data_IF_825085912755
#
_entry.id   IF_825085912755
#
_cell.length_a   1.000
_cell.length_b   1.000
_cell.length_c   1.000
_cell.angle_alpha   90.00
_cell.angle_beta   90.00
_cell.angle_gamma   90.00
#
_symmetry.space_group_name_H-M   'P 1'
#
loop_
_entity.id
_entity.type
_entity.pdbx_description
1 polymer ?
#
# COMPACT_ATOMS: atom_id res chain seq x y z
N UNK A 1 17.10 16.71 13.54
CA UNK A 1 16.98 15.76 12.44
C UNK A 1 16.45 16.66 10.77
N UNK A 2 17.05 15.88 9.55
CA UNK A 2 16.17 16.86 8.57
C UNK A 2 15.34 15.70 8.04
N UNK A 3 14.18 15.92 7.95
CA UNK A 3 13.22 14.84 6.92
C UNK A 3 13.56 13.66 6.58
N UNK A 4 14.70 13.83 6.01
CA UNK A 4 15.11 12.59 5.04
C UNK A 4 15.76 11.78 5.90
N UNK A 5 16.06 11.83 7.27
CA UNK A 5 16.86 11.34 8.00
C UNK A 5 15.43 10.74 8.76
N UNK A 6 14.50 11.97 9.31
CA UNK A 6 13.44 11.38 10.34
C UNK A 6 12.77 10.71 9.53
N UNK A 7 12.07 10.37 8.29
CA UNK A 7 10.76 9.79 7.42
C UNK A 7 11.55 8.63 7.56
N UNK A 8 12.28 8.13 7.24
CA UNK A 8 12.38 6.20 7.00
C UNK A 8 12.16 5.73 8.51
N UNK A 9 12.82 6.51 9.43
CA UNK A 9 12.43 5.88 10.92
C UNK A 9 11.10 5.85 11.47
N UNK A 10 10.85 6.90 11.22
CA UNK A 10 9.08 7.06 11.37
C UNK A 10 8.67 5.63 10.72
N UNK A 11 8.62 5.87 9.25
CA UNK A 11 7.98 4.37 8.44
C UNK A 11 8.38 3.20 9.13
N UNK A 12 9.57 3.23 9.78
CA UNK A 12 9.76 1.57 9.96
C UNK A 12 9.10 1.09 11.53
N UNK A 13 9.20 2.05 12.20
CA UNK A 13 8.14 1.98 13.59
C UNK A 13 7.17 1.77 12.93
N UNK A 14 6.35 3.18 12.46
CA UNK A 14 4.92 2.52 11.82
C UNK A 14 5.15 1.00 11.43
N UNK A 15 5.72 1.00 10.52
CA UNK A 15 5.83 -0.51 10.20
C UNK A 15 5.44 -1.48 11.06
N UNK A 16 6.53 -1.51 11.89
CA UNK A 16 6.86 -2.57 12.99
C UNK A 16 5.74 -2.37 14.25
N UNK A 17 4.85 -1.40 14.62
CA UNK A 17 3.91 -1.29 14.90
C UNK A 17 2.75 -1.99 14.36
N UNK A 18 2.70 -1.87 13.16
CA UNK A 18 1.35 -2.57 12.10
C UNK A 18 1.39 -3.79 12.49
N UNK A 19 2.90 -4.01 11.82
CA UNK A 19 3.19 -5.57 11.91
C UNK A 19 2.77 -6.42 12.87
N UNK A 20 3.18 -5.96 14.21
CA UNK A 20 3.56 -6.39 15.71
C UNK A 20 1.29 -6.45 16.21
N UNK A 21 0.80 -5.58 15.89
CA UNK A 21 -0.96 -5.57 15.56
C UNK A 21 -1.23 -6.57 14.62
N UNK A 22 -0.90 -6.58 13.24
CA UNK A 22 -1.64 -7.70 12.92
C UNK A 22 -1.22 -9.04 13.42
N UNK A 23 -0.14 -9.20 14.14
CA UNK A 23 0.32 -10.50 14.57
C UNK A 23 -0.10 -11.06 15.71
N UNK A 24 -0.35 -9.78 16.95
CA UNK A 24 -0.91 -10.16 18.19
C UNK A 24 -2.74 -9.70 18.19
N UNK A 25 -3.33 -9.10 17.23
CA UNK A 25 -4.60 -8.72 17.23
C UNK A 25 -5.32 -10.45 16.78
N UNK A 26 -6.44 -10.86 17.73
CA UNK A 26 -6.95 -12.00 17.21
C UNK A 26 -7.99 -11.97 16.17
N UNK A 27 -8.24 -13.13 15.52
CA UNK A 27 -8.74 -13.44 14.06
C UNK A 27 -10.19 -12.86 14.11
N UNK A 28 -10.32 -11.92 13.86
CA UNK A 28 -11.97 -11.79 13.71
C UNK A 28 -13.01 -12.23 13.23
N UNK A 29 -13.60 -12.49 13.02
CA UNK A 29 -14.80 -13.37 12.54
C UNK A 29 -15.44 -12.47 11.46
N UNK A 30 -15.46 -11.22 11.49
CA UNK A 30 -16.52 -10.07 10.75
C UNK A 30 -15.69 -9.19 10.57
N UNK A 31 -15.54 -8.60 8.74
CA UNK A 31 -14.93 -8.01 8.55
C UNK A 31 -15.58 -6.25 9.14
N UNK A 32 -14.43 -5.32 9.82
CA UNK A 32 -14.38 -3.87 10.06
C UNK A 32 -15.37 -3.37 8.92
N UNK A 33 -16.25 -2.90 8.64
CA UNK A 33 -17.04 -1.56 8.38
C UNK A 33 -15.93 -0.83 7.46
N UNK A 34 -15.03 -0.09 8.47
CA UNK A 34 -14.58 0.93 8.16
C UNK A 34 -12.71 0.69 7.70
N UNK A 35 -12.46 -0.77 7.70
CA UNK A 35 -11.39 -1.22 7.37
C UNK A 35 -10.92 -0.51 6.24
N UNK A 36 -10.73 -0.08 5.42
CA UNK A 36 -10.18 0.45 4.11
C UNK A 36 -10.29 2.09 3.83
N UNK A 37 -10.95 2.42 5.32
CA UNK A 37 -10.16 3.69 5.36
C UNK A 37 -8.70 3.82 5.80
N UNK A 38 -7.95 3.14 6.48
CA UNK A 38 -6.87 2.86 6.49
C UNK A 38 -5.97 2.77 5.36
N UNK A 39 -6.02 1.78 4.78
CA UNK A 39 -5.37 2.03 3.44
C UNK A 39 -5.46 3.31 2.48
N UNK A 40 -6.99 4.11 2.50
CA UNK A 40 -7.19 4.92 1.92
C UNK A 40 -6.67 6.42 2.40
N UNK A 41 -6.56 6.52 3.83
CA UNK A 41 -5.73 7.72 4.15
C UNK A 41 -4.37 7.48 3.70
N UNK A 42 -3.59 6.08 3.84
CA UNK A 42 -2.24 5.78 3.74
C UNK A 42 -2.38 6.09 1.87
N UNK A 43 -2.99 5.80 1.19
CA UNK A 43 -2.88 5.85 -0.16
C UNK A 43 -2.72 7.50 -0.39
N UNK A 44 -3.69 8.41 0.00
CA UNK A 44 -3.62 10.10 -0.01
C UNK A 44 -2.34 10.60 0.62
N UNK A 45 -2.04 10.20 1.86
CA UNK A 45 -0.84 10.44 2.48
C UNK A 45 0.44 10.27 1.72
N UNK A 46 1.01 8.77 1.48
CA UNK A 46 1.91 9.09 0.47
C UNK A 46 1.89 9.38 -1.14
N UNK A 47 0.83 9.77 -1.46
CA UNK A 47 0.68 10.38 -2.70
C UNK A 47 1.00 12.00 -2.57
N UNK A 48 0.79 12.56 -1.42
CA UNK A 48 0.86 13.88 -1.13
C UNK A 48 2.55 13.50 -0.89
N UNK A 49 3.32 13.04 -0.55
CA UNK A 49 4.34 12.71 0.09
C UNK A 49 4.98 12.68 -1.54
N UNK A 50 4.70 11.44 -2.37
CA UNK A 50 5.03 11.47 -3.51
C UNK A 50 5.45 12.63 -4.86
N UNK A 51 4.36 13.59 -4.43
CA UNK A 51 4.12 14.47 -5.31
C UNK A 51 4.77 16.07 -4.69
N UNK A 52 5.19 16.24 -3.32
CA UNK A 52 6.26 16.81 -3.26
C UNK A 52 7.79 16.16 -3.42
N UNK A 53 7.98 15.09 -3.56
CA UNK A 53 9.38 15.14 -4.11
C UNK A 53 9.27 14.78 -5.44
N UNK A 54 8.51 14.79 -5.96
CA UNK A 54 8.45 14.70 -7.73
C UNK A 54 8.39 16.95 -7.83
N UNK A 55 7.63 17.22 -7.27
CA UNK A 55 7.85 18.84 -7.12
C UNK A 55 9.26 19.29 -7.28
N UNK A 56 10.22 18.80 -5.83
CA UNK A 56 11.63 19.11 -5.44
C UNK A 56 12.69 18.40 -6.30
N UNK A 57 12.64 17.36 -6.83
CA UNK A 57 13.79 16.19 -7.48
C UNK A 57 13.58 16.34 -8.99
N UNK A 58 12.08 16.22 -9.11
CA UNK A 58 11.53 15.64 -10.78
C UNK A 58 11.63 14.25 -10.74
N UNK A 59 11.18 13.94 -11.76
CA UNK A 59 11.02 12.27 -12.18
C UNK A 59 11.85 11.45 -12.36
N UNK A 60 13.30 12.29 -12.87
CA UNK A 60 14.19 11.72 -13.44
C UNK A 60 15.10 11.32 -12.20
N UNK A 61 14.74 11.93 -11.14
CA UNK A 61 15.81 11.52 -9.61
C UNK A 61 15.37 10.13 -9.62
N UNK A 62 14.12 9.60 -9.68
CA UNK A 62 13.89 7.85 -9.05
C UNK A 62 15.10 7.16 -9.89
N UNK A 63 14.69 7.30 -11.09
CA UNK A 63 16.16 6.66 -11.95
C UNK A 63 17.57 6.80 -11.33
N UNK A 64 17.32 7.69 -10.91
CA UNK A 64 19.19 8.29 -10.24
C UNK A 64 19.60 7.60 -8.85
N UNK A 65 18.03 7.68 -8.16
CA UNK A 65 17.88 7.17 -6.78
C UNK A 65 18.06 5.60 -7.14
N UNK A 66 17.61 4.97 -7.73
CA UNK A 66 17.31 3.14 -7.65
C UNK A 66 18.77 2.68 -8.41
N UNK A 67 19.24 3.42 -9.36
CA UNK A 67 20.84 3.12 -9.62
C UNK A 67 21.77 3.44 -9.53
N UNK A 68 21.72 4.49 -7.78
CA UNK A 68 23.35 4.68 -7.53
C UNK A 68 24.14 3.72 -7.09
N UNK A 69 23.11 2.66 -6.05
CA UNK A 69 24.36 1.69 -5.75
C UNK A 69 23.50 0.19 -5.57
N UNK A 70 24.23 -0.87 -5.30
CA UNK A 70 24.18 -2.24 -5.14
C UNK A 70 22.73 -2.37 -3.78
N UNK A 71 22.71 -1.17 -2.69
CA UNK A 71 21.34 -1.40 -2.03
C UNK A 71 20.03 -0.66 -2.66
N UNK A 72 20.51 0.37 -3.41
CA UNK A 72 19.53 0.86 -3.92
C UNK A 72 18.73 0.30 -4.83
N UNK A 73 19.04 -0.71 -5.82
CA UNK A 73 19.01 -1.77 -6.68
C UNK A 73 18.38 -2.78 -5.75
N UNK A 74 18.64 -3.09 -4.91
CA UNK A 74 18.15 -4.41 -3.79
C UNK A 74 16.90 -3.75 -3.40
N UNK A 75 16.76 -2.62 -2.65
CA UNK A 75 15.91 -1.92 -2.44
C UNK A 75 14.56 -1.75 -3.15
N UNK A 76 15.16 -1.51 -4.37
CA UNK A 76 13.83 -1.54 -5.42
C UNK A 76 13.04 -2.79 -5.81
N UNK A 77 14.21 -3.57 -5.93
CA UNK A 77 13.69 -5.24 -6.23
C UNK A 77 12.90 -5.98 -5.24
N UNK A 78 13.37 -5.61 -3.78
CA UNK A 78 12.10 -5.71 -2.52
C UNK A 78 11.33 -5.39 -3.02
N UNK A 79 10.94 -4.24 -3.07
CA UNK A 79 9.63 -3.33 -3.23
C UNK A 79 8.96 -3.42 -4.47
N UNK A 80 9.27 -4.07 -5.47
CA UNK A 80 9.01 -4.67 -7.09
C UNK A 80 8.35 -6.60 -6.11
N UNK A 81 9.26 -7.52 -5.59
CA UNK A 81 9.04 -8.66 -4.87
C UNK A 81 7.63 -8.48 -4.13
N UNK A 82 7.69 -7.53 -3.26
CA UNK A 82 6.53 -6.95 -2.02
C UNK A 82 5.29 -7.09 -2.62
N UNK A 83 5.31 -5.81 -3.74
CA UNK A 83 4.15 -5.48 -4.61
C UNK A 83 3.73 -7.07 -5.25
N UNK A 84 4.36 -7.84 -6.07
CA UNK A 84 4.02 -8.94 -6.20
C UNK A 84 3.44 -9.76 -5.90
N UNK A 85 4.03 -10.10 -4.30
CA UNK A 85 3.39 -10.83 -3.39
C UNK A 85 1.80 -10.27 -3.20
N UNK A 86 2.02 -9.17 -2.68
CA UNK A 86 0.50 -8.50 -2.02
C UNK A 86 -0.06 -8.70 -3.71
N UNK A 87 -0.23 -8.29 -4.73
CA UNK A 87 -0.79 -8.73 -5.99
C UNK A 87 -1.38 -10.06 -5.90
N UNK A 88 -0.62 -11.11 -5.50
CA UNK A 88 -0.84 -12.58 -5.84
C UNK A 88 -2.71 -12.97 -5.03
N UNK A 89 -2.26 -12.51 -3.50
CA UNK A 89 -3.18 -12.42 -2.51
C UNK A 89 -4.33 -11.64 -3.35
N UNK A 90 -3.99 -10.67 -3.16
CA UNK A 90 -5.49 -8.85 -4.02
C UNK A 90 -6.04 -9.13 -4.76
N UNK A 91 -5.18 -9.53 -5.92
CA UNK A 91 -6.39 -10.30 -7.43
C UNK A 91 -7.26 -11.28 -7.31
N UNK A 92 -6.85 -12.32 -6.53
CA UNK A 92 -8.10 -13.37 -6.92
C UNK A 92 -9.14 -12.82 -5.86
N UNK A 93 -8.71 -12.18 -4.66
CA UNK A 93 -9.89 -11.75 -3.68
C UNK A 93 -10.83 -10.08 -4.88
N UNK A 94 -10.01 -9.61 -5.29
CA UNK A 94 -10.70 -8.38 -6.20
C UNK A 94 -11.62 -8.96 -7.19
N UNK A 95 -10.90 -10.01 -7.69
CA UNK A 95 -12.12 -10.86 -8.82
C UNK A 95 -13.44 -11.38 -8.27
N UNK A 96 -13.05 -11.65 -6.80
CA UNK A 96 -14.38 -12.38 -6.43
C UNK A 96 -15.15 -11.28 -5.73
N UNK A 97 -14.58 -10.02 -5.84
CA UNK A 97 -15.69 -9.34 -4.88
C UNK A 97 -16.25 -8.51 -6.54
N UNK A 98 -16.01 -8.95 -7.64
CA UNK A 98 -16.59 -8.42 -8.91
C UNK A 98 -15.79 -7.17 -9.33
N UNK A 99 -14.50 -7.08 -9.30
CA UNK A 99 -13.52 -5.75 -9.54
C UNK A 99 -12.72 -6.57 -10.64
N UNK A 100 -12.01 -5.41 -11.37
CA UNK A 100 -11.81 -5.41 -12.87
C UNK A 100 -10.30 -5.37 -12.01
N UNK A 101 -9.45 -6.46 -12.49
CA UNK A 101 -7.87 -6.06 -11.56
C UNK A 101 -7.14 -5.50 -12.31
N UNK A 102 -7.32 -5.75 -13.51
CA UNK A 102 -6.24 -5.12 -14.50
C UNK A 102 -5.67 -3.52 -14.51
N UNK A 103 -6.72 -2.60 -13.99
CA UNK A 103 -6.33 -0.91 -13.99
C UNK A 103 -5.76 -0.75 -12.53
N UNK A 104 -6.45 -1.92 -11.61
CA UNK A 104 -4.84 -1.60 -10.51
C UNK A 104 -3.86 -2.33 -11.02
N UNK A 105 -3.64 -3.18 -11.20
CA UNK A 105 -2.42 -3.93 -11.53
C UNK A 105 -1.51 -2.99 -12.41
N UNK A 106 -1.99 -2.37 -13.07
CA UNK A 106 -1.57 -1.22 -14.07
C UNK A 106 -1.39 0.21 -12.99
N UNK A 107 -2.25 0.20 -12.29
CA UNK A 107 -1.96 1.55 -11.65
C UNK A 107 -0.71 0.81 -10.12
N UNK A 108 -0.52 -0.12 -9.54
CA UNK A 108 0.55 -0.63 -8.64
C UNK A 108 1.88 -0.81 -9.53
N UNK A 109 1.81 -1.41 -10.87
CA UNK A 109 2.98 -1.27 -11.80
C UNK A 109 3.63 0.39 -12.08
N UNK A 110 2.66 1.35 -11.75
CA UNK A 110 3.23 2.43 -13.18
C UNK A 110 3.39 3.08 -11.32
N UNK A 111 3.06 3.21 -10.14
CA UNK A 111 2.56 3.84 -8.96
C UNK A 111 3.17 3.77 -7.47
N UNK A 112 3.61 2.30 -7.81
CA UNK A 112 3.80 1.51 -6.20
C UNK A 112 3.04 0.75 -5.19
N UNK A 113 2.98 1.57 -4.15
CA UNK A 113 2.48 1.28 -2.81
C UNK A 113 1.28 2.16 -3.33
N UNK A 114 0.79 3.37 -4.46
CA UNK A 114 -0.26 4.17 -4.29
C UNK A 114 -1.02 3.48 -4.89
N UNK A 115 -0.92 2.87 -5.85
CA UNK A 115 -1.54 2.24 -6.46
C UNK A 115 -2.56 0.92 -5.86
N UNK A 116 -1.41 0.15 -5.07
CA UNK A 116 -1.76 -0.74 -3.97
C UNK A 116 -2.71 -0.53 -3.19
N UNK A 117 -2.31 0.27 -2.15
CA UNK A 117 -3.17 0.51 -1.30
C UNK A 117 -4.65 1.12 -1.69
N UNK A 118 -4.71 1.49 -2.90
CA UNK A 118 -5.74 2.05 -3.69
C UNK A 118 -6.70 0.54 -3.67
N UNK A 119 -6.01 -0.05 -4.73
CA UNK A 119 -6.53 -1.40 -4.39
C UNK A 119 -7.15 -2.10 -3.14
N UNK A 120 -6.43 -2.28 -2.39
CA UNK A 120 -6.70 -2.54 -1.09
C UNK A 120 -7.68 -2.15 -0.38
N UNK A 121 -7.62 -0.82 -0.50
CA UNK A 121 -8.96 0.08 0.19
C UNK A 121 -10.41 -0.48 -0.62
N UNK A 122 -10.21 -0.35 -2.16
CA UNK A 122 -11.25 -0.83 -2.87
C UNK A 122 -11.76 -2.64 -2.60
N UNK A 123 -10.75 -3.28 -2.15
CA UNK A 123 -11.07 -4.66 -1.94
C UNK A 123 -11.97 -4.51 -0.76
N UNK A 124 -11.18 -4.08 0.45
CA UNK A 124 -12.13 -3.82 1.60
C UNK A 124 -13.23 -3.08 2.32
N UNK A 125 -13.66 -2.07 1.10
CA UNK A 125 -15.09 -1.75 1.12
C UNK A 125 -15.95 -2.66 -0.18
N UNK A 126 -15.56 -2.88 -0.88
CA UNK A 126 -16.33 -3.80 -1.15
C UNK A 126 -16.65 -5.01 -0.10
N UNK A 127 -15.87 -5.65 0.19
CA UNK A 127 -15.65 -6.86 0.92
C UNK A 127 -17.10 -6.31 2.41
N UNK A 128 -16.77 -5.11 2.80
CA UNK A 128 -17.64 -4.78 3.80
C UNK A 128 -19.35 -4.47 3.40
N UNK A 129 -18.91 -3.88 2.36
CA UNK A 129 -20.66 -4.41 1.97
C UNK A 129 -21.09 -5.28 1.14
N UNK A 130 -20.20 -6.43 0.75
CA UNK A 130 -20.60 -7.54 0.25
C UNK A 130 -21.32 -8.38 1.92
N UNK A 131 -20.87 -7.93 3.16
CA UNK A 131 -21.24 -9.31 4.09
C UNK A 131 -22.85 -8.74 5.06
N UNK A 132 -23.66 -9.06 4.42
CA UNK A 132 -25.01 -8.08 5.49
C UNK A 132 -24.74 -7.87 6.62
N UNK A 133 -25.27 -6.91 6.99
CA UNK A 133 -25.32 -6.18 8.41
C UNK A 133 -26.50 -7.40 9.04
N UNK A 134 -25.90 -7.65 10.18
CA UNK A 134 -26.79 -8.51 10.91
C UNK A 134 -27.98 -7.64 11.66
N UNK A 135 -28.79 -7.58 10.77
CA UNK A 135 -30.18 -6.82 11.56
C UNK A 135 -30.54 -7.75 12.65
N UNK A 136 -30.48 -7.01 13.65
CA UNK A 136 -30.67 -7.29 15.11
C UNK A 136 -32.35 -7.73 15.30
#
# INVERSE_FOLDING_TARGET
MTLTTAAPILAALGFVAFALTLAIAPARSEPRANAWMFPATLCVAFLGWTLYALANEGIIAIWQEISRSLWSNQIFIDLLLAAGIALAFLVPEARRLGMRPLPWVIATAATGCIGLLGMLARVLFLRARATPAHVP
#
